data_IF_886629684806
#
_entry.id   IF_886629684806
#
_cell.length_a   1.000
_cell.length_b   1.000
_cell.length_c   1.000
_cell.angle_alpha   90.00
_cell.angle_beta   90.00
_cell.angle_gamma   90.00
#
_symmetry.space_group_name_H-M   'P 1'
#
loop_
_entity.id
_entity.type
_entity.pdbx_description
1 polymer ?
#
# COMPACT_ATOMS: atom_id res chain seq x y z
N UNK A 1 5.22 -14.60 6.78
CA UNK A 1 5.04 -14.20 5.53
C UNK A 1 5.69 -13.04 4.62
N UNK A 2 5.35 -13.39 3.23
CA UNK A 2 6.48 -13.13 2.28
C UNK A 2 5.49 -12.64 0.89
N UNK A 3 5.19 -11.24 0.45
CA UNK A 3 4.05 -11.57 -0.42
C UNK A 3 4.86 -9.75 -1.38
N UNK A 4 4.79 -9.96 -3.13
CA UNK A 4 5.06 -9.27 -3.88
C UNK A 4 4.81 -7.40 -2.96
N UNK A 5 5.71 -6.63 -3.30
CA UNK A 5 5.71 -5.07 -3.07
C UNK A 5 5.28 -4.45 -4.15
N UNK A 6 3.66 -4.25 -4.39
CA UNK A 6 3.35 -3.86 -5.39
C UNK A 6 3.86 -2.09 -5.18
N UNK A 7 3.51 -1.41 -6.96
CA UNK A 7 3.72 -0.39 -7.06
C UNK A 7 2.06 0.41 -7.37
N UNK A 8 1.91 0.76 -6.30
CA UNK A 8 -0.22 1.25 -6.62
C UNK A 8 -0.13 2.27 -5.91
N UNK A 9 -1.37 2.72 -5.23
CA UNK A 9 -1.70 3.92 -4.54
C UNK A 9 -2.72 2.71 -3.33
N UNK A 10 -2.05 3.12 -2.16
CA UNK A 10 -2.68 2.24 -0.81
C UNK A 10 -4.19 2.56 -0.97
N UNK A 11 -5.01 1.83 -1.02
CA UNK A 11 -6.22 1.70 -0.90
C UNK A 11 -7.09 1.03 0.51
N UNK A 12 -8.07 1.90 1.46
CA UNK A 12 -8.28 1.19 2.33
C UNK A 12 -10.14 1.52 2.26
N UNK A 13 -10.75 0.14 2.51
CA UNK A 13 -11.96 0.20 1.83
C UNK A 13 -12.83 -0.14 3.00
N UNK A 14 -14.11 0.58 3.20
CA UNK A 14 -15.10 0.43 4.65
C UNK A 14 -15.95 -0.07 3.67
N UNK A 15 -16.61 -1.80 4.63
CA UNK A 15 -17.81 -2.01 3.80
C UNK A 15 -18.82 -1.93 4.71
N UNK A 16 -19.85 -1.38 5.06
CA UNK A 16 -20.91 -1.38 5.93
C UNK A 16 -22.32 -0.75 5.59
N UNK A 17 -22.87 -2.08 5.63
CA UNK A 17 -24.74 -2.13 5.68
C UNK A 17 -24.97 -1.49 4.48
N UNK A 18 -24.51 -2.28 3.20
CA UNK A 18 -24.74 -1.83 1.52
C UNK A 18 -23.80 -0.68 1.19
N UNK A 19 -23.09 -0.06 1.90
CA UNK A 19 -22.39 0.92 1.65
C UNK A 19 -20.98 0.56 1.36
N UNK A 20 -20.46 0.60 0.51
CA UNK A 20 -18.16 0.77 -0.06
C UNK A 20 -18.01 2.35 0.02
N UNK A 21 -16.70 2.64 1.14
CA UNK A 21 -16.05 4.40 0.88
C UNK A 21 -14.62 3.67 1.14
N UNK A 22 -13.84 3.91 0.04
CA UNK A 22 -12.60 3.92 -0.46
C UNK A 22 -11.86 4.71 -0.06
N UNK A 23 -10.78 4.57 0.50
CA UNK A 23 -9.77 5.83 0.83
C UNK A 23 -8.31 5.77 0.96
N UNK A 24 -7.72 6.72 0.52
CA UNK A 24 -6.83 6.88 0.12
C UNK A 24 -5.59 6.32 1.81
N UNK A 25 -4.46 6.49 1.97
CA UNK A 25 -3.50 6.21 2.69
C UNK A 25 -3.63 7.75 4.09
N UNK A 26 -4.05 9.14 3.28
CA UNK A 26 -4.02 10.14 3.85
C UNK A 26 -5.79 10.24 4.48
N UNK A 27 -6.57 9.54 4.02
CA UNK A 27 -7.76 9.37 4.79
C UNK A 27 -8.19 10.43 3.46
N UNK A 28 -8.23 10.57 1.98
CA UNK A 28 -8.74 11.31 1.25
C UNK A 28 -9.72 10.05 0.68
N UNK A 29 -10.92 10.34 0.60
CA UNK A 29 -11.88 9.86 -0.35
C UNK A 29 -11.89 9.41 -1.64
N UNK A 30 -11.91 8.48 -2.29
CA UNK A 30 -11.46 7.70 -3.73
C UNK A 30 -12.95 7.71 -4.43
N UNK A 31 -13.71 7.90 -4.86
CA UNK A 31 -14.79 7.61 -5.18
C UNK A 31 -14.81 7.01 -6.88
N UNK A 32 -13.60 7.08 -7.71
CA UNK A 32 -13.68 7.13 -9.05
C UNK A 32 -13.91 5.84 -9.13
N UNK A 33 -13.64 5.20 -8.44
CA UNK A 33 -13.97 3.26 -8.32
C UNK A 33 -14.83 2.68 -7.54
N UNK A 34 -15.61 3.08 -7.01
CA UNK A 34 -16.97 3.23 -6.31
C UNK A 34 -17.81 2.15 -7.66
N UNK A 35 -18.24 2.28 -8.84
CA UNK A 35 -18.80 1.47 -9.57
C UNK A 35 -18.22 0.34 -9.90
N UNK A 36 -16.89 0.27 -9.76
CA UNK A 36 -15.89 -1.07 -10.19
C UNK A 36 -15.84 -1.77 -8.98
N UNK A 37 -14.82 -1.40 -8.26
CA UNK A 37 -14.29 -2.03 -6.94
C UNK A 37 -15.19 -2.05 -5.90
N UNK A 38 -16.00 -1.00 -5.89
CA UNK A 38 -16.81 -0.60 -4.70
C UNK A 38 -18.02 -1.55 -4.66
N UNK A 39 -18.19 -1.89 -6.10
CA UNK A 39 -19.68 -2.95 -6.32
C UNK A 39 -18.93 -4.03 -5.92
N UNK A 40 -18.20 -4.93 -6.29
CA UNK A 40 -17.11 -5.94 -6.15
C UNK A 40 -17.00 -6.34 -4.56
N UNK A 41 -16.52 -5.07 -4.03
CA UNK A 41 -16.05 -4.99 -1.93
C UNK A 41 -17.90 -4.97 -1.78
N UNK A 42 -18.93 -4.91 -2.02
CA UNK A 42 -19.65 -5.12 -1.35
C UNK A 42 -20.59 -6.24 -1.71
N UNK A 43 -19.77 -7.35 -2.61
CA UNK A 43 -20.44 -8.64 -2.72
C UNK A 43 -19.48 -9.59 -1.69
N UNK A 44 -18.65 -8.94 -1.46
CA UNK A 44 -17.76 -9.56 -0.66
C UNK A 44 -17.62 -9.35 1.14
N UNK A 45 -19.31 -8.46 1.43
CA UNK A 45 -19.54 -8.48 2.70
C UNK A 45 -19.14 -7.09 3.62
N UNK A 46 -19.88 -6.90 4.69
CA UNK A 46 -18.88 -5.92 6.04
C UNK A 46 -17.77 -6.26 6.56
N UNK A 47 -16.78 -5.38 6.25
CA UNK A 47 -15.70 -5.40 6.85
C UNK A 47 -14.60 -4.03 6.34
N UNK A 48 -13.65 -4.14 6.97
CA UNK A 48 -12.47 -3.48 6.14
C UNK A 48 -11.45 -4.44 5.30
N UNK A 49 -11.36 -3.56 4.24
CA UNK A 49 -10.27 -4.37 3.06
C UNK A 49 -9.55 -3.26 3.00
N UNK A 50 -7.95 -3.63 3.19
CA UNK A 50 -6.73 -3.17 3.09
C UNK A 50 -5.88 -4.07 1.53
N UNK A 51 -5.70 -2.50 0.92
CA UNK A 51 -5.57 -2.85 -0.57
C UNK A 51 -4.03 -2.08 -1.33
N UNK A 52 -3.85 -2.74 -2.32
CA UNK A 52 -3.07 -1.32 -3.12
C UNK A 52 -4.08 -1.55 -4.82
N UNK A 53 -4.13 -0.50 -4.76
CA UNK A 53 -5.14 0.64 -6.14
C UNK A 53 -3.88 0.35 -7.12
N UNK A 54 -4.27 -0.97 -8.30
CA UNK A 54 -3.41 -1.12 -9.18
C UNK A 54 -4.16 -0.60 -10.55
N UNK A 55 -3.23 -0.11 -11.51
CA UNK A 55 -3.29 -0.05 -12.85
C UNK A 55 -2.14 -0.42 -13.70
N UNK A 56 -1.71 -0.01 -15.36
CA UNK A 56 -0.94 -0.23 -15.92
C UNK A 56 0.15 0.34 -15.81
N UNK A 57 0.41 1.10 -14.71
CA UNK A 57 1.77 2.08 -14.13
C UNK A 57 1.20 2.47 -13.02
N UNK A 58 1.78 3.32 -11.79
CA UNK A 58 1.58 4.46 -10.85
C UNK A 58 1.22 5.47 -11.17
N UNK A 59 1.84 6.05 -12.71
CA UNK A 59 1.63 7.86 -13.09
C UNK A 59 -0.38 7.28 -13.15
N UNK A 60 -0.27 6.76 -14.45
CA UNK A 60 -1.45 5.87 -14.62
C UNK A 60 -2.95 6.05 -13.78
N UNK A 61 -2.80 5.35 -12.51
CA UNK A 61 -3.79 4.81 -11.90
C UNK A 61 -3.92 6.48 -10.68
N UNK A 62 -2.88 6.98 -10.27
CA UNK A 62 -2.69 7.90 -9.54
C UNK A 62 -3.47 9.58 -10.42
N UNK A 63 -3.77 9.37 -11.84
CA UNK A 63 -4.22 10.23 -12.33
C UNK A 63 -6.01 9.68 -12.29
N UNK A 64 -5.83 8.88 -12.51
CA UNK A 64 -7.57 8.06 -12.65
C UNK A 64 -8.08 8.01 -10.83
N UNK A 65 -7.18 7.99 -9.94
CA UNK A 65 -8.01 8.04 -8.73
C UNK A 65 -8.63 9.68 -8.45
N UNK A 66 -7.76 10.54 -9.18
CA UNK A 66 -7.83 12.16 -8.86
C UNK A 66 -8.84 13.05 -9.46
N UNK A 67 -8.71 12.09 -10.44
CA UNK A 67 -8.77 13.43 -11.78
C UNK A 67 -10.53 13.81 -11.70
N UNK A 68 -11.58 14.69 -12.22
CA UNK A 68 -12.63 14.97 -12.08
C UNK A 68 -13.77 14.48 -13.35
N UNK A 69 -13.15 14.27 -14.54
CA UNK A 69 -13.78 14.06 -15.88
C UNK A 69 -13.22 13.17 -16.26
N UNK A 70 -13.72 12.43 -17.60
CA UNK A 70 -13.14 11.16 -18.34
C UNK A 70 -12.57 10.22 -17.52
N UNK A 71 -12.97 9.46 -16.75
CA UNK A 71 -12.77 8.59 -15.33
C UNK A 71 -12.84 7.40 -16.67
N UNK A 72 -11.47 6.50 -16.39
CA UNK A 72 -11.51 4.98 -17.42
C UNK A 72 -11.01 4.18 -16.21
N UNK A 73 -11.55 3.51 -15.63
CA UNK A 73 -11.40 2.72 -14.44
C UNK A 73 -11.41 1.06 -15.09
N UNK A 74 -11.11 0.72 -16.70
CA UNK A 74 -10.84 -0.11 -16.80
C UNK A 74 -9.29 -0.89 -17.07
N UNK A 75 -8.72 -2.04 -16.50
CA UNK A 75 -7.98 -2.85 -16.43
C UNK A 75 -7.18 -2.13 -14.61
N UNK A 76 -7.90 -1.64 -13.97
CA UNK A 76 -8.08 -1.18 -12.89
C UNK A 76 -8.07 -2.04 -11.75
N UNK A 77 -7.62 -2.76 -10.51
CA UNK A 77 -8.10 -3.66 -9.76
C UNK A 77 -8.05 -3.57 -8.11
N UNK A 78 -8.11 -3.92 -7.10
CA UNK A 78 -7.20 -4.10 -5.67
C UNK A 78 -7.17 -5.09 -5.53
N UNK A 79 -5.66 -4.96 -5.66
CA UNK A 79 -5.03 -5.97 -4.55
C UNK A 79 -4.77 -6.04 -3.27
N UNK A 80 -5.79 -6.77 -2.37
CA UNK A 80 -5.76 -7.18 -1.00
C UNK A 80 -4.97 -7.66 -0.53
N UNK A 81 -4.47 -7.18 0.98
CA UNK A 81 -3.51 -7.84 1.16
C UNK A 81 -3.37 -8.21 2.71
N UNK A 82 -5.01 -7.63 3.61
CA UNK A 82 -5.73 -7.49 4.88
C UNK A 82 -6.81 -7.48 4.80
N UNK A 83 -7.75 -7.79 5.63
CA UNK A 83 -8.48 -7.56 6.13
C UNK A 83 -9.19 -7.62 7.26
N UNK A 84 -9.85 -6.55 8.21
CA UNK A 84 -10.56 -6.66 9.24
C UNK A 84 -11.60 -6.64 9.70
N UNK A 85 -13.09 -7.47 10.39
CA UNK A 85 -13.83 -7.44 10.66
C UNK A 85 -14.22 -6.01 11.67
N UNK A 86 -15.38 -5.42 11.18
CA UNK A 86 -15.76 -3.84 11.75
C UNK A 86 -15.71 -4.11 13.00
N UNK A 87 -16.04 -4.37 14.06
CA UNK A 87 -15.33 -4.34 15.45
C UNK A 87 -14.17 -4.40 15.32
N UNK A 88 -13.13 -4.95 15.00
CA UNK A 88 -12.01 -4.49 15.02
C UNK A 88 -11.54 -3.33 14.57
N UNK A 89 -12.37 -3.06 13.60
CA UNK A 89 -12.15 -1.45 13.12
C UNK A 89 -12.45 -0.57 14.14
N UNK A 90 -13.31 -0.96 14.65
CA UNK A 90 -13.60 0.30 15.70
C UNK A 90 -12.99 0.08 17.00
N UNK A 91 -11.83 -0.89 17.31
CA UNK A 91 -11.02 -0.53 17.90
C UNK A 91 -10.19 0.48 18.08
N UNK A 92 -10.43 0.96 16.75
CA UNK A 92 -9.18 2.82 16.28
C UNK A 92 -9.86 3.62 17.35
N UNK A 93 -11.26 3.88 17.37
CA UNK A 93 -11.49 4.98 17.84
C UNK A 93 -11.43 5.27 18.94
N UNK A 94 -10.99 4.42 19.91
CA UNK A 94 -10.83 4.67 21.49
C UNK A 94 -9.70 5.84 21.73
N UNK A 95 -9.60 6.70 21.67
CA UNK A 95 -8.71 7.96 20.94
C UNK A 95 -7.78 8.36 21.95
N UNK A 96 -7.32 7.03 22.61
CA UNK A 96 -6.28 7.02 24.06
C UNK A 96 -4.37 6.40 24.09
N UNK A 97 -4.77 5.80 22.40
CA UNK A 97 -3.58 5.10 22.12
C UNK A 97 -3.20 5.38 20.68
N UNK A 98 -1.85 5.75 20.25
CA UNK A 98 -1.31 5.09 19.16
C UNK A 98 -0.84 4.13 20.01
N UNK A 99 -0.90 2.76 18.40
CA UNK A 99 -0.07 1.37 18.99
C UNK A 99 -1.38 0.64 19.46
N UNK A 100 -2.83 0.81 19.10
CA UNK A 100 -3.67 -0.22 19.27
C UNK A 100 -3.60 -1.11 18.64
N UNK A 101 -3.54 -2.57 18.97
CA UNK A 101 -3.68 -3.73 17.68
C UNK A 101 -5.00 -4.54 17.83
N UNK A 102 -5.25 -5.11 16.78
CA UNK A 102 -6.48 -6.27 16.94
C UNK A 102 -6.44 -7.57 17.57
N UNK A 103 -7.08 -8.56 17.65
CA UNK A 103 -7.30 -9.69 17.99
C UNK A 103 -6.33 -10.87 17.07
N UNK A 104 -7.02 -10.44 16.28
CA UNK A 104 -6.52 -11.81 14.94
C UNK A 104 -5.20 -11.27 14.38
N UNK A 105 -4.56 -12.96 14.40
CA UNK A 105 -3.29 -12.98 13.81
C UNK A 105 -3.24 -12.10 12.59
N UNK A 106 -2.31 -12.13 11.82
CA UNK A 106 -2.00 -11.32 10.13
C UNK A 106 -2.64 -12.44 9.20
N UNK A 107 -1.73 -14.08 9.64
CA UNK A 107 -2.69 -15.15 9.05
C UNK A 107 -4.34 -15.36 9.14
N UNK A 108 -4.94 -15.55 10.30
CA UNK A 108 -6.20 -15.34 10.90
C UNK A 108 -7.21 -14.30 9.52
N UNK A 109 -6.85 -13.28 9.46
CA UNK A 109 -6.81 -11.79 8.49
C UNK A 109 -6.95 -12.35 7.51
N UNK A 110 -6.11 -13.00 6.89
CA UNK A 110 -6.15 -13.01 5.28
C UNK A 110 -6.48 -14.25 5.16
N UNK A 111 -6.40 -15.37 5.68
CA UNK A 111 -7.53 -16.62 5.75
C UNK A 111 -9.56 -16.32 5.81
N UNK A 112 -9.39 -15.54 6.55
CA UNK A 112 -11.30 -15.01 6.41
C UNK A 112 -11.09 -13.81 5.23
N UNK A 113 -10.20 -13.38 4.78
CA UNK A 113 -10.19 -12.64 3.31
C UNK A 113 -10.66 -13.80 1.93
N UNK A 114 -9.41 -14.75 2.05
CA UNK A 114 -9.51 -15.79 1.12
C UNK A 114 -11.01 -16.46 1.14
N UNK A 115 -11.97 -16.58 2.38
CA UNK A 115 -12.68 -17.24 2.32
C UNK A 115 -13.58 -16.62 2.06
N UNK A 116 -13.75 -15.08 2.02
CA UNK A 116 -15.02 -13.94 1.25
C UNK A 116 -14.87 -14.29 0.20
N UNK A 117 -13.66 -14.06 -0.22
CA UNK A 117 -13.38 -14.52 -2.25
C UNK A 117 -13.88 -15.76 -2.66
N UNK A 118 -13.19 -16.72 -1.45
CA UNK A 118 -13.86 -18.31 -2.80
C UNK A 118 -15.53 -18.23 -2.55
N UNK A 119 -16.22 -17.72 -1.12
CA UNK A 119 -17.43 -18.01 -1.27
C UNK A 119 -18.41 -16.89 -2.47
N UNK A 120 -17.47 -16.29 -3.11
CA UNK A 120 -17.84 -15.68 -4.26
C UNK A 120 -17.36 -15.88 -5.51
N UNK A 121 -16.31 -17.20 -5.90
CA UNK A 121 -15.82 -17.35 -6.67
C UNK A 121 -16.77 -17.82 -8.11
N UNK A 122 -18.09 -17.76 -7.45
CA UNK A 122 -18.71 -18.14 -8.97
C UNK A 122 -19.77 -16.47 -9.42
N UNK A 123 -19.32 -15.71 -8.45
CA UNK A 123 -19.62 -14.11 -9.32
C UNK A 123 -17.93 -13.54 -9.88
N UNK A 124 -18.26 -13.14 -11.14
CA UNK A 124 -16.92 -12.72 -12.00
C UNK A 124 -16.02 -11.66 -10.69
N UNK A 125 -15.54 -11.66 -10.57
CA UNK A 125 -14.33 -10.63 -9.28
C UNK A 125 -13.32 -10.13 -10.87
N UNK A 126 -13.97 -8.78 -11.49
CA UNK A 126 -12.96 -8.47 -12.19
C UNK A 126 -11.62 -7.39 -11.54
N UNK A 127 -12.11 -6.76 -10.58
CA UNK A 127 -11.54 -5.76 -10.44
C UNK A 127 -11.10 -5.89 -8.65
N UNK A 128 -11.34 -6.96 -8.12
CA UNK A 128 -11.02 -7.17 -7.06
C UNK A 128 -10.52 -8.75 -6.61
N UNK A 129 -9.04 -8.68 -5.98
CA UNK A 129 -8.32 -9.98 -5.62
C UNK A 129 -7.33 -10.17 -4.89
N UNK A 130 -6.96 -11.02 -4.45
CA UNK A 130 -5.62 -11.43 -3.02
C UNK A 130 -4.58 -11.09 -3.76
N UNK A 131 -3.78 -10.85 -2.86
CA UNK A 131 -1.95 -10.41 -3.31
C UNK A 131 -1.81 -12.04 -3.13
N UNK A 132 -0.68 -12.78 -3.52
CA UNK A 132 0.04 -13.77 -3.67
C UNK A 132 0.85 -13.72 -2.37
N UNK A 133 0.98 -14.62 -1.58
CA UNK A 133 1.28 -14.65 -0.19
C UNK A 133 2.51 -15.73 -0.30
N UNK A 134 3.28 -16.18 -0.05
CA UNK A 134 4.39 -17.21 0.52
C UNK A 134 4.69 -17.26 2.30
N UNK A 135 4.05 -17.96 2.71
CA UNK A 135 4.83 -18.69 4.19
C UNK A 135 5.91 -19.45 4.00
N UNK A 136 6.85 -18.89 4.76
CA UNK A 136 8.25 -19.79 5.15
C UNK A 136 8.46 -20.00 6.65
N UNK A 137 8.45 -20.87 7.26
CA UNK A 137 8.81 -21.28 8.64
C UNK A 137 10.39 -21.37 9.01
N UNK A 138 10.73 -20.40 9.86
CA UNK A 138 11.86 -19.75 10.39
C UNK A 138 13.10 -19.91 9.45
N UNK A 139 12.25 -18.73 8.21
CA UNK A 139 13.38 -18.53 7.11
C UNK A 139 14.29 -17.66 7.61
N UNK A 140 15.75 -17.86 6.76
CA UNK A 140 16.96 -17.30 6.74
C UNK A 140 17.21 -16.01 6.26
N UNK A 141 17.86 -15.37 6.28
CA UNK A 141 18.45 -13.67 5.46
C UNK A 141 18.45 -14.31 4.10
N UNK A 142 18.55 -15.67 3.63
CA UNK A 142 19.18 -15.24 2.21
C UNK A 142 17.61 -15.91 1.76
N UNK A 143 16.31 -17.21 2.29
CA UNK A 143 15.10 -17.37 1.96
C UNK A 143 14.84 -16.36 1.45
N UNK A 144 14.14 -15.25 2.34
CA UNK A 144 13.84 -13.95 2.27
C UNK A 144 14.30 -13.27 0.79
N UNK A 145 15.77 -13.52 0.98
CA UNK A 145 16.18 -12.33 -0.48
C UNK A 145 16.04 -13.16 -1.66
N UNK A 146 16.02 -14.47 -1.72
CA UNK A 146 15.46 -15.62 -2.97
C UNK A 146 13.96 -14.68 -3.07
N UNK A 147 13.67 -14.77 -2.71
CA UNK A 147 11.83 -14.62 -2.80
C UNK A 147 11.70 -12.87 -3.38
N UNK A 148 12.38 -12.24 -2.34
CA UNK A 148 12.73 -10.29 -3.06
C UNK A 148 13.04 -10.74 -4.41
N UNK A 149 14.38 -11.30 -5.23
CA UNK A 149 14.77 -11.31 -5.89
C UNK A 149 14.08 -11.66 -6.98
N UNK A 150 13.40 -12.82 -6.69
CA UNK A 150 12.82 -13.62 -8.10
C UNK A 150 11.37 -12.19 -7.91
N UNK A 151 10.62 -11.77 -7.28
CA UNK A 151 9.62 -10.74 -7.28
C UNK A 151 10.38 -9.30 -8.09
N UNK A 152 11.47 -8.84 -7.65
CA UNK A 152 12.21 -7.92 -8.63
C UNK A 152 12.23 -8.52 -10.37
N UNK A 153 12.33 -9.51 -10.10
CA UNK A 153 12.96 -9.95 -11.67
C UNK A 153 11.04 -10.41 -12.33
N UNK A 154 10.48 -10.38 -11.39
CA UNK A 154 9.01 -10.44 -11.78
C UNK A 154 8.53 -8.47 -12.24
N UNK A 155 9.13 -7.78 -11.99
CA UNK A 155 8.78 -6.27 -12.02
C UNK A 155 8.25 -5.73 -11.15
N UNK A 156 8.25 -6.22 -9.57
CA UNK A 156 7.81 -5.23 -8.54
C UNK A 156 8.66 -4.85 -8.07
N UNK A 157 8.24 -3.73 -6.92
CA UNK A 157 9.29 -3.11 -6.37
C UNK A 157 9.91 -3.64 -5.55
N UNK A 158 9.96 -4.62 -4.87
CA UNK A 158 10.51 -5.71 -3.59
C UNK A 158 9.55 -6.59 -3.18
N UNK A 159 9.86 -6.89 -2.15
CA UNK A 159 8.91 -7.85 -1.09
C UNK A 159 8.29 -7.23 0.41
N UNK A 160 7.06 -7.35 0.89
CA UNK A 160 6.91 -7.13 1.82
C UNK A 160 6.75 -8.39 2.69
N UNK A 161 7.39 -7.90 3.98
CA UNK A 161 7.80 -9.22 4.75
C UNK A 161 6.44 -8.90 5.88
N UNK A 162 5.90 -10.12 6.57
CA UNK A 162 5.57 -9.80 7.41
C UNK A 162 4.91 -11.09 8.38
N UNK A 163 4.98 -10.51 10.12
CA UNK A 163 5.07 -11.51 11.00
C UNK A 163 3.80 -12.33 10.76
N UNK A 164 3.83 -13.55 10.93
CA UNK A 164 2.63 -14.36 10.51
C UNK A 164 1.53 -14.32 11.56
N UNK A 165 1.74 -13.98 12.97
CA UNK A 165 1.26 -14.11 14.17
C UNK A 165 1.22 -12.43 14.37
N UNK A 166 1.25 -11.32 13.98
CA UNK A 166 1.35 -10.15 14.21
C UNK A 166 -0.47 -9.59 14.33
N UNK A 167 -0.85 -8.59 15.11
CA UNK A 167 -1.90 -8.01 14.92
C UNK A 167 -2.07 -7.35 14.34
N UNK A 168 -2.92 -7.03 13.65
CA UNK A 168 -3.06 -5.63 12.90
C UNK A 168 -2.77 -4.17 13.69
N UNK A 169 -1.82 -3.24 13.12
CA UNK A 169 -1.04 -2.45 14.39
C UNK A 169 -2.17 -1.14 13.29
N UNK A 170 -2.41 0.03 14.16
CA UNK A 170 -2.98 0.92 13.69
C UNK A 170 -1.95 1.72 13.95
N UNK A 171 -0.62 2.07 12.60
CA UNK A 171 0.14 2.82 12.84
C UNK A 171 1.71 2.25 12.09
N UNK A 172 2.82 3.11 12.60
CA UNK A 172 4.09 2.41 12.26
C UNK A 172 4.48 1.08 12.85
N UNK A 173 4.90 -0.09 12.76
CA UNK A 173 5.60 -1.03 13.64
C UNK A 173 6.54 -2.05 12.57
N UNK A 174 7.18 -2.58 13.60
CA UNK A 174 7.92 -4.03 13.04
C UNK A 174 6.91 -4.79 12.32
N UNK A 175 6.01 -5.35 12.67
CA UNK A 175 5.12 -6.10 12.55
C UNK A 175 4.90 -6.58 10.63
N UNK A 176 5.03 -5.56 10.15
CA UNK A 176 5.57 -5.49 8.64
C UNK A 176 6.63 -4.43 8.02
N UNK A 177 7.37 -5.22 7.26
CA UNK A 177 8.48 -4.25 6.95
C UNK A 177 8.17 -4.71 5.32
N UNK A 178 9.49 -3.82 4.64
CA UNK A 178 9.56 -3.35 3.39
C UNK A 178 11.07 -3.90 2.84
N UNK A 179 11.09 -4.79 1.90
CA UNK A 179 12.34 -5.32 1.73
C UNK A 179 12.05 -4.64 0.06
N UNK A 180 13.43 -3.65 -0.40
CA UNK A 180 13.03 -2.91 -1.66
C UNK A 180 14.15 -2.91 -2.24
N UNK A 181 14.38 -2.91 -3.50
CA UNK A 181 15.56 -2.62 -4.38
C UNK A 181 16.05 -0.75 -3.98
N UNK A 182 17.20 -0.20 -3.71
CA UNK A 182 17.44 1.23 -3.51
C UNK A 182 19.06 1.19 -4.93
N UNK A 183 18.33 2.25 -5.69
CA UNK A 183 19.43 2.84 -6.76
C UNK A 183 20.33 3.81 -6.27
N UNK A 184 21.77 3.42 -5.94
CA UNK A 184 22.20 5.04 -5.50
C UNK A 184 22.47 5.72 -7.08
N UNK A 185 23.56 6.82 -7.17
CA UNK A 185 23.96 7.55 -7.81
C UNK A 185 24.97 8.61 -7.51
N UNK A 186 26.17 8.50 -7.71
CA UNK A 186 26.94 9.89 -7.43
C UNK A 186 26.44 10.98 -8.81
N UNK A 187 26.24 11.56 -8.08
CA UNK A 187 25.59 13.08 -8.89
C UNK A 187 26.68 14.29 -8.76
N UNK A 188 27.03 15.34 -9.39
CA UNK A 188 27.92 16.15 -9.35
C UNK A 188 27.22 17.19 -8.76
N UNK A 189 26.72 17.88 -7.68
CA UNK A 189 26.62 19.68 -7.70
C UNK A 189 26.45 20.43 -8.00
N UNK A 190 25.40 21.27 -8.79
CA UNK A 190 25.53 22.19 -9.70
C UNK A 190 25.12 23.49 -9.02
N UNK A 191 24.39 22.97 -8.01
CA UNK A 191 23.83 25.04 -7.16
C UNK A 191 23.46 24.11 -5.93
N UNK A 192 23.48 25.20 -4.81
CA UNK A 192 23.12 25.46 -3.44
C UNK A 192 21.48 26.07 -3.74
N UNK A 193 20.60 25.78 -3.47
CA UNK A 193 19.08 26.32 -2.70
C UNK A 193 18.85 26.83 -1.11
N UNK A 194 18.60 27.70 -1.08
CA UNK A 194 18.18 28.00 0.35
C UNK A 194 17.13 27.61 0.57
N UNK A 195 17.08 26.87 1.85
CA UNK A 195 15.87 26.82 2.43
C UNK A 195 14.53 27.92 2.71
N UNK A 196 13.27 27.22 3.02
CA UNK A 196 12.70 28.27 2.68
C UNK A 196 11.60 28.08 4.93
N UNK A 197 11.09 29.24 4.89
CA UNK A 197 10.28 29.40 6.25
C UNK A 197 11.14 28.68 7.48
N UNK A 198 11.37 28.18 8.55
CA UNK A 198 12.06 28.06 9.69
C UNK A 198 13.41 27.71 9.30
N UNK A 199 13.80 27.73 7.47
CA UNK A 199 15.18 26.92 7.61
C UNK A 199 15.79 28.13 6.62
N UNK A 200 15.01 29.37 6.11
CA UNK A 200 16.13 30.30 6.01
C UNK A 200 17.09 30.73 6.52
N UNK A 201 18.08 30.93 5.22
CA UNK A 201 19.17 31.44 5.57
C UNK A 201 20.01 30.02 5.89
N UNK A 202 19.80 29.01 5.53
CA UNK A 202 20.51 27.26 5.95
C UNK A 202 20.24 27.23 4.41
N UNK A 203 21.34 26.13 4.06
CA UNK A 203 21.06 25.04 2.56
C UNK A 203 19.31 24.09 2.84
N UNK A 204 19.00 24.34 1.74
CA UNK A 204 17.59 23.85 1.83
C UNK A 204 17.60 22.53 0.85
N UNK A 205 18.62 22.54 0.11
CA UNK A 205 18.82 21.64 -1.30
C UNK A 205 19.70 21.66 -1.43
N UNK A 206 20.79 20.44 -2.29
CA UNK A 206 21.51 20.58 -3.56
C UNK A 206 20.64 20.16 -4.92
N UNK A 207 21.26 20.83 -6.02
CA UNK A 207 20.99 21.09 -7.10
C UNK A 207 21.68 20.21 -8.05
N UNK A 208 21.52 18.63 -9.11
CA UNK A 208 22.09 17.73 -9.25
C UNK A 208 21.71 18.05 -10.83
N UNK A 209 22.53 17.61 -11.77
CA UNK A 209 21.71 16.83 -12.95
C UNK A 209 21.74 15.43 -12.62
N UNK A 210 20.24 14.77 -13.10
CA UNK A 210 20.58 13.57 -13.42
C UNK A 210 20.04 13.18 -14.87
N UNK A 211 20.24 12.71 -15.56
CA UNK A 211 19.93 12.00 -16.62
C UNK A 211 19.26 13.58 -17.73
N UNK A 212 20.35 14.31 -17.60
CA UNK A 212 20.02 15.84 -18.18
C UNK A 212 18.55 16.43 -17.82
N UNK A 213 18.03 15.89 -16.40
CA UNK A 213 17.17 16.48 -16.08
C UNK A 213 17.83 17.24 -14.78
N UNK A 214 17.41 18.71 -14.14
CA UNK A 214 17.83 19.22 -13.12
C UNK A 214 16.75 18.73 -12.08
N UNK A 215 17.67 17.90 -10.69
CA UNK A 215 16.98 17.56 -9.49
C UNK A 215 17.48 18.15 -8.24
N UNK A 216 16.47 18.15 -7.28
CA UNK A 216 16.81 19.02 -5.71
C UNK A 216 16.53 18.17 -4.95
N UNK A 217 17.64 17.83 -4.19
CA UNK A 217 18.48 16.90 -3.10
C UNK A 217 18.35 17.51 -1.96
N UNK A 218 17.02 17.37 -0.87
CA UNK A 218 16.99 18.39 -0.02
C UNK A 218 17.10 17.33 1.39
N UNK A 219 16.28 16.08 1.41
CA UNK A 219 16.71 14.75 2.66
C UNK A 219 17.48 14.45 2.62
N UNK A 220 17.59 14.52 4.03
CA UNK A 220 19.16 13.70 4.56
C UNK A 220 19.79 14.89 4.85
N UNK A 221 19.88 16.09 5.19
CA UNK A 221 20.07 17.44 5.70
C UNK A 221 19.72 17.67 7.03
N UNK A 222 20.80 17.65 8.08
CA UNK A 222 20.39 18.16 9.38
C UNK A 222 20.69 19.58 9.49
N UNK A 223 20.38 20.08 10.85
CA UNK A 223 20.41 21.46 11.12
C UNK A 223 21.78 22.03 11.65
#
# INVERSE_FOLDING_TARGET
IIEPKLDGIRCFAIVQSGQCQLFARSGKLISNFDKTIGNELLKLGDGCYDGELMGDDFVSIMRQAYRKDDINTAGTYLALFDFLPLDEWQLRTDSTTTGKKTRMSCNDRFEELLARLSERFNSDLEHVQAVDRTILENPTFEDIKELHDKYVSCGFEGAMIKDFDAPYRFGRGYEVMKLKVFNDADLKVSGLLEGTGKHAGKLGSFQVLFNGVEVQVGSGLTD
#
